data_IF_568732546695
#
_entry.id   IF_568732546695
#
_cell.length_a   1.000
_cell.length_b   1.000
_cell.length_c   1.000
_cell.angle_alpha   90.00
_cell.angle_beta   90.00
_cell.angle_gamma   90.00
#
_symmetry.space_group_name_H-M   'P 1'
#
loop_
_entity.id
_entity.type
_entity.pdbx_description
1 polymer ?
#
# COMPACT_ATOMS: atom_id res chain seq x y z
N UNK A 1 -10.37 -0.38 -20.64
CA UNK A 1 -10.25 0.14 -19.50
C UNK A 1 -9.14 -0.58 -19.04
N UNK A 2 -8.15 0.18 -18.40
CA UNK A 2 -6.46 0.15 -17.66
C UNK A 2 -6.67 -0.38 -16.23
N UNK A 3 -6.61 -2.18 -15.96
CA UNK A 3 -7.06 -2.36 -15.12
C UNK A 3 -6.15 -1.60 -13.97
N UNK A 4 -4.97 -1.40 -14.02
CA UNK A 4 -3.77 -0.91 -13.40
C UNK A 4 -4.09 0.50 -12.57
N UNK A 5 -5.08 1.35 -13.93
CA UNK A 5 -5.00 3.01 -13.56
C UNK A 5 -6.74 2.86 -12.74
N UNK A 6 -7.40 1.66 -12.83
CA UNK A 6 -8.88 1.58 -12.00
C UNK A 6 -8.32 0.97 -11.01
N UNK A 7 -7.03 0.03 -10.46
CA UNK A 7 -7.11 -0.39 -9.20
C UNK A 7 -6.26 1.22 -9.03
N UNK A 8 -5.55 1.94 -8.99
CA UNK A 8 -5.28 2.95 -8.83
C UNK A 8 -5.59 4.07 -8.16
N UNK A 9 -7.29 4.38 -9.28
CA UNK A 9 -8.47 5.10 -8.15
C UNK A 9 -8.85 4.57 -7.31
N UNK A 10 -9.00 3.35 -7.12
CA UNK A 10 -10.10 2.49 -6.35
C UNK A 10 -9.07 2.81 -5.06
N UNK A 11 -7.61 2.38 -4.87
CA UNK A 11 -6.59 2.87 -3.82
C UNK A 11 -6.64 4.10 -3.45
N UNK A 12 -7.18 5.27 -4.03
CA UNK A 12 -7.16 6.75 -4.00
C UNK A 12 -8.28 6.34 -3.11
N UNK A 13 -9.50 6.19 -3.79
CA UNK A 13 -10.88 6.03 -2.60
C UNK A 13 -10.65 5.15 -1.22
N UNK A 14 -9.88 4.52 -1.30
CA UNK A 14 -9.85 3.22 -0.22
C UNK A 14 -8.41 4.27 1.02
N UNK A 15 -7.49 4.28 0.47
CA UNK A 15 -6.37 4.93 1.17
C UNK A 15 -6.23 6.38 1.11
N UNK A 16 -6.76 7.26 0.41
CA UNK A 16 -6.32 8.48 0.52
C UNK A 16 -7.41 9.54 0.90
N UNK A 17 -8.50 9.09 1.36
CA UNK A 17 -9.96 9.68 1.85
C UNK A 17 -10.24 9.13 3.01
N UNK A 18 -10.67 10.29 3.59
CA UNK A 18 -11.07 9.98 5.49
C UNK A 18 -12.62 9.10 5.39
N UNK A 19 -13.18 9.02 4.11
CA UNK A 19 -14.30 8.17 3.98
C UNK A 19 -14.45 6.37 3.88
N UNK A 20 -12.96 6.25 2.88
CA UNK A 20 -12.64 4.98 2.41
C UNK A 20 -14.09 4.65 1.24
N UNK A 21 -15.10 5.28 0.79
CA UNK A 21 -16.07 4.53 -0.08
C UNK A 21 -15.93 4.64 -1.47
N UNK A 22 -15.71 3.46 -1.90
CA UNK A 22 -15.32 3.39 -3.38
C UNK A 22 -16.57 3.19 -4.28
N UNK A 23 -17.59 3.39 -3.71
CA UNK A 23 -18.74 4.20 -4.13
C UNK A 23 -19.01 5.77 -4.68
N UNK A 24 -18.64 6.23 -4.05
CA UNK A 24 -19.13 7.49 -3.30
C UNK A 24 -18.29 8.80 -4.35
N UNK A 25 -17.82 9.55 -5.55
CA UNK A 25 -17.48 9.70 -6.42
C UNK A 25 -18.03 11.40 -6.75
N UNK A 26 -17.56 12.18 -5.64
CA UNK A 26 -17.90 13.51 -5.98
C UNK A 26 -16.85 14.34 -6.59
N UNK A 27 -17.51 15.20 -7.85
CA UNK A 27 -16.36 16.07 -8.64
C UNK A 27 -14.84 16.46 -7.58
N UNK A 28 -14.88 16.48 -6.30
CA UNK A 28 -13.63 16.89 -5.60
C UNK A 28 -12.63 15.50 -5.99
N UNK A 29 -13.19 14.65 -5.67
CA UNK A 29 -12.39 13.34 -5.75
C UNK A 29 -12.25 12.74 -7.16
N UNK A 30 -12.94 13.30 -8.19
CA UNK A 30 -12.55 13.42 -9.51
C UNK A 30 -11.10 14.22 -9.67
N UNK A 31 -11.38 15.60 -9.42
CA UNK A 31 -10.07 16.16 -9.45
C UNK A 31 -8.84 15.88 -8.65
N UNK A 32 -9.00 15.35 -7.65
CA UNK A 32 -7.93 15.20 -7.06
C UNK A 32 -7.41 13.85 -7.31
N UNK A 33 -8.21 12.67 -7.66
CA UNK A 33 -7.43 11.63 -7.86
C UNK A 33 -6.63 11.74 -9.35
N UNK A 34 -6.89 12.66 -10.54
CA UNK A 34 -6.61 12.97 -11.92
C UNK A 34 -5.54 14.06 -11.50
N UNK A 35 -5.44 15.27 -10.65
CA UNK A 35 -4.26 16.01 -10.87
C UNK A 35 -3.57 16.11 -9.46
N UNK A 36 -3.82 15.27 -8.33
CA UNK A 36 -3.00 15.05 -7.32
C UNK A 36 -2.70 14.16 -7.26
N UNK A 37 -3.30 12.91 -7.21
CA UNK A 37 -2.96 10.93 -6.56
C UNK A 37 -2.14 10.39 -7.47
N UNK A 38 -3.00 10.30 -9.21
CA UNK A 38 -1.97 9.71 -10.71
C UNK A 38 -0.70 10.23 -10.55
N UNK A 39 -0.88 11.72 -10.71
CA UNK A 39 0.80 12.27 -11.39
C UNK A 39 1.50 11.89 -9.90
N UNK A 40 0.99 12.15 -8.21
CA UNK A 40 1.95 11.67 -7.17
C UNK A 40 2.03 10.31 -7.66
N UNK A 41 1.77 9.20 -7.28
CA UNK A 41 1.80 7.88 -7.41
C UNK A 41 1.98 6.99 -8.73
N UNK A 42 1.13 6.95 -9.91
CA UNK A 42 1.42 6.77 -10.97
C UNK A 42 3.16 7.46 -12.22
N UNK A 43 4.12 6.12 -12.30
CA UNK A 43 4.80 6.18 -12.91
C UNK A 43 4.55 5.85 -14.11
N UNK A 44 4.54 6.48 -15.58
CA UNK A 44 4.59 6.53 -16.67
C UNK A 44 6.35 6.81 -17.28
N UNK A 45 6.79 5.41 -17.49
CA UNK A 45 8.02 5.76 -17.94
C UNK A 45 8.64 6.22 -19.34
N UNK A 46 9.47 6.56 -19.85
CA UNK A 46 10.09 7.05 -21.06
C UNK A 46 9.99 6.71 -22.27
N UNK A 47 8.47 6.05 -23.57
CA UNK A 47 8.78 5.45 -24.10
C UNK A 47 7.78 4.12 -24.21
N UNK A 48 6.83 4.30 -23.09
CA UNK A 48 5.96 3.31 -22.98
C UNK A 48 4.29 4.14 -23.32
N UNK A 49 3.73 3.81 -23.97
CA UNK A 49 2.35 4.40 -23.98
C UNK A 49 1.62 4.93 -23.44
N UNK A 50 1.23 6.01 -23.48
CA UNK A 50 0.32 6.90 -22.33
C UNK A 50 -1.00 6.01 -22.11
N UNK A 51 -1.50 6.11 -20.38
CA UNK A 51 -2.76 5.54 -20.38
C UNK A 51 -3.23 6.51 -20.17
N UNK A 52 -4.84 6.25 -20.71
CA UNK A 52 -6.38 6.86 -20.63
C UNK A 52 -6.26 7.13 -19.08
N UNK A 53 -5.72 8.08 -18.28
CA UNK A 53 -6.68 7.86 -17.00
C UNK A 53 -7.86 8.70 -16.86
N UNK A 54 -8.15 9.80 -17.45
CA UNK A 54 -9.41 10.20 -17.78
C UNK A 54 -10.60 9.42 -18.51
N UNK A 55 -10.17 8.52 -19.38
CA UNK A 55 -11.27 7.63 -19.93
C UNK A 55 -11.43 6.27 -19.01
N UNK A 56 -10.21 5.89 -18.28
CA UNK A 56 -10.20 5.13 -17.84
C UNK A 56 -11.21 5.32 -16.31
N UNK A 57 -11.19 6.23 -16.06
CA UNK A 57 -12.18 6.48 -14.57
C UNK A 57 -13.67 6.80 -15.09
N UNK A 58 -14.06 7.43 -16.08
CA UNK A 58 -15.20 7.57 -17.05
C UNK A 58 -15.87 5.78 -17.14
N UNK A 59 -14.97 5.22 -17.60
CA UNK A 59 -15.31 3.68 -17.74
C UNK A 59 -15.33 2.84 -16.22
N UNK A 60 -14.73 3.32 -15.05
CA UNK A 60 -14.93 2.70 -14.02
C UNK A 60 -16.03 3.69 -13.33
N UNK A 61 -16.84 4.62 -13.57
CA UNK A 61 -17.70 5.32 -13.21
C UNK A 61 -19.22 4.56 -13.20
N UNK A 62 -19.05 4.94 -15.10
CA UNK A 62 -20.25 3.76 -15.87
C UNK A 62 -20.27 2.66 -15.48
N UNK A 63 -19.39 1.47 -14.52
CA UNK A 63 -19.69 0.52 -14.35
C UNK A 63 -20.43 0.73 -12.87
N UNK A 64 -19.57 1.61 -12.54
CA UNK A 64 -20.35 1.36 -10.68
C UNK A 64 -21.40 1.62 -10.91
N UNK A 65 -22.19 2.70 -12.04
CA UNK A 65 -23.55 2.61 -11.50
C UNK A 65 -24.16 1.92 -12.61
N UNK A 66 -23.74 1.11 -13.55
CA UNK A 66 -24.39 0.20 -14.33
C UNK A 66 -24.24 -1.06 -13.24
N UNK A 67 -23.49 -1.36 -12.44
CA UNK A 67 -23.75 -2.16 -11.30
C UNK A 67 -24.19 -2.47 -9.97
N UNK A 68 -25.02 -1.19 -9.81
CA UNK A 68 -25.46 -0.75 -8.45
C UNK A 68 -24.88 -0.32 -7.30
N UNK A 69 -23.51 -0.46 -7.69
CA UNK A 69 -22.54 -0.27 -6.57
C UNK A 69 -22.07 1.41 -6.24
N UNK A 70 -22.69 2.56 -7.31
CA UNK A 70 -22.39 3.61 -6.97
C UNK A 70 -23.47 4.31 -5.71
N UNK A 71 -22.71 4.94 -4.83
CA UNK A 71 -23.15 5.46 -3.97
C UNK A 71 -24.63 6.16 -3.84
N UNK A 72 -25.49 6.22 -3.60
CA UNK A 72 -26.91 6.46 -3.82
C UNK A 72 -27.02 7.99 -3.09
N UNK A 73 -25.95 8.41 -2.48
CA UNK A 73 -25.58 9.57 -1.79
C UNK A 73 -24.88 10.38 -3.16
N UNK A 74 -24.10 9.76 -4.06
CA UNK A 74 -23.25 10.63 -4.51
C UNK A 74 -24.01 11.29 -5.69
N UNK A 75 -23.22 12.18 -6.59
CA UNK A 75 -23.78 12.75 -8.15
C UNK A 75 -24.00 11.67 -8.95
N UNK A 76 -25.00 12.21 -9.88
CA UNK A 76 -25.54 11.60 -11.19
C UNK A 76 -24.27 10.62 -11.89
N UNK A 77 -24.52 10.07 -12.19
CA UNK A 77 -23.86 9.61 -13.65
C UNK A 77 -23.10 10.20 -14.43
N UNK A 78 -24.44 11.27 -15.26
CA UNK A 78 -24.06 12.48 -15.84
C UNK A 78 -22.96 13.69 -15.18
N UNK A 79 -23.67 13.92 -14.27
CA UNK A 79 -22.44 15.31 -13.38
C UNK A 79 -21.06 14.21 -12.68
N UNK A 80 -21.33 13.13 -12.96
CA UNK A 80 -19.65 12.32 -12.29
C UNK A 80 -19.00 12.69 -13.97
N UNK A 81 -19.52 12.32 -14.64
CA UNK A 81 -18.54 12.19 -16.29
C UNK A 81 -18.10 13.95 -16.75
N UNK A 82 -19.36 14.67 -16.18
CA UNK A 82 -18.93 16.15 -16.73
C UNK A 82 -17.68 16.65 -15.74
N UNK A 83 -18.09 16.01 -14.47
CA UNK A 83 -16.96 16.28 -13.38
C UNK A 83 -15.29 15.79 -14.39
N UNK A 84 -15.35 14.74 -14.72
CA UNK A 84 -13.93 13.91 -15.62
C UNK A 84 -13.92 15.12 -17.14
N UNK A 85 -14.46 15.38 -17.20
CA UNK A 85 -14.42 16.27 -19.03
C UNK A 85 -13.98 17.63 -18.02
N UNK A 86 -14.43 18.10 -17.49
CA UNK A 86 -13.56 19.79 -16.89
C UNK A 86 -12.47 19.33 -16.42
N UNK A 87 -11.79 18.01 -15.71
CA UNK A 87 -10.66 17.97 -14.97
C UNK A 87 -10.10 17.33 -16.50
N UNK A 88 -9.88 16.67 -17.10
CA UNK A 88 -9.23 15.71 -18.47
C UNK A 88 -8.32 16.44 -19.16
N UNK A 89 -8.53 17.38 -19.41
CA UNK A 89 -7.61 18.84 -20.36
C UNK A 89 -5.87 19.18 -19.22
N UNK A 90 -6.42 19.36 -17.97
CA UNK A 90 -5.57 19.65 -16.91
C UNK A 90 -4.45 18.42 -16.45
N UNK A 91 -4.85 17.17 -17.03
CA UNK A 91 -4.36 16.14 -16.39
C UNK A 91 -2.82 15.80 -17.42
N UNK A 92 -2.87 15.27 -18.33
CA UNK A 92 -1.50 15.47 -18.70
C UNK A 92 -0.62 16.76 -18.15
N UNK A 93 -1.13 17.83 -18.49
CA UNK A 93 0.24 18.86 -17.59
C UNK A 93 0.25 19.01 -16.06
N UNK A 94 -0.93 18.39 -15.26
CA UNK A 94 -0.43 17.45 -13.66
C UNK A 94 0.52 16.75 -13.93
N UNK A 95 0.48 15.89 -14.59
CA UNK A 95 1.69 14.26 -14.71
C UNK A 95 2.75 14.91 -15.02
N UNK A 96 3.11 15.78 -15.85
CA UNK A 96 4.49 16.44 -16.58
C UNK A 96 4.79 16.98 -15.04
N UNK A 97 4.49 18.35 -14.48
CA UNK A 97 4.30 18.75 -13.43
C UNK A 97 5.54 18.22 -12.16
N UNK A 98 6.67 17.74 -12.41
CA UNK A 98 7.60 17.28 -11.13
C UNK A 98 7.24 17.58 -9.53
N UNK A 99 6.78 18.84 -9.62
CA UNK A 99 6.62 19.61 -7.92
C UNK A 99 5.13 18.32 -7.68
N UNK A 100 4.64 18.37 -8.68
CA UNK A 100 3.20 17.45 -7.77
C UNK A 100 3.56 15.99 -7.53
N UNK A 101 4.73 15.38 -8.20
CA UNK A 101 5.19 13.62 -8.24
C UNK A 101 5.77 13.36 -6.90
N UNK A 102 5.37 12.72 -6.09
CA UNK A 102 5.72 11.85 -5.25
C UNK A 102 7.17 11.44 -4.96
N UNK A 103 8.11 11.42 -4.18
CA UNK A 103 9.03 11.31 -3.46
C UNK A 103 10.01 9.88 -4.85
N UNK A 104 9.24 9.11 -4.48
CA UNK A 104 9.74 7.42 -5.17
C UNK A 104 9.74 7.93 -6.89
N UNK A 105 8.71 8.52 -7.55
CA UNK A 105 8.15 8.78 -8.82
C UNK A 105 9.39 9.30 -9.31
N UNK A 106 10.03 10.53 -7.97
CA UNK A 106 10.61 12.04 -8.89
C UNK A 106 12.19 10.83 -8.92
N UNK A 107 12.55 10.20 -7.80
CA UNK A 107 13.52 9.30 -7.72
C UNK A 107 14.05 8.65 -9.19
N UNK A 108 12.76 7.85 -9.30
CA UNK A 108 12.60 6.54 -10.66
C UNK A 108 12.68 7.27 -11.69
N UNK A 109 12.25 8.05 -11.88
CA UNK A 109 11.93 9.50 -13.23
C UNK A 109 12.79 10.00 -13.12
N UNK A 110 14.14 10.76 -12.72
CA UNK A 110 15.74 11.19 -12.51
C UNK A 110 16.62 10.23 -13.04
N UNK A 111 16.54 8.91 -12.23
CA UNK A 111 16.89 7.67 -12.94
C UNK A 111 17.06 7.11 -13.94
N UNK A 112 15.91 7.05 -14.78
CA UNK A 112 15.24 6.89 -15.69
C UNK A 112 15.82 7.81 -17.18
N UNK A 113 15.58 8.75 -16.58
CA UNK A 113 16.18 9.97 -17.27
C UNK A 113 17.89 10.05 -17.74
N UNK A 114 18.50 9.40 -17.11
CA UNK A 114 19.90 9.19 -16.74
C UNK A 114 20.15 8.08 -17.08
N UNK A 115 19.51 7.37 -18.05
CA UNK A 115 19.44 5.66 -18.84
C UNK A 115 19.78 4.75 -17.45
N UNK A 116 19.27 4.57 -16.22
CA UNK A 116 19.22 3.76 -15.33
C UNK A 116 18.00 2.78 -15.29
N UNK A 117 18.73 1.52 -15.54
CA UNK A 117 17.49 0.60 -15.31
C UNK A 117 16.69 0.62 -13.68
N UNK A 118 15.70 0.97 -14.20
CA UNK A 118 14.69 0.83 -12.50
C UNK A 118 14.79 -0.72 -11.85
N UNK A 119 14.23 -0.94 -12.78
CA UNK A 119 13.87 -2.42 -12.75
C UNK A 119 15.27 -3.68 -12.25
N UNK A 120 16.58 -2.96 -12.34
CA UNK A 120 17.95 -3.61 -11.83
C UNK A 120 18.07 -2.85 -10.33
N UNK A 121 17.74 -3.65 -9.86
CA UNK A 121 17.95 -2.90 -8.15
C UNK A 121 19.30 -2.84 -7.66
N UNK A 122 20.23 -3.73 -8.35
CA UNK A 122 22.14 -2.94 -8.16
C UNK A 122 22.35 -1.62 -8.86
N UNK A 123 21.42 -1.87 -10.01
CA UNK A 123 21.64 -0.23 -10.81
C UNK A 123 21.25 0.83 -10.25
N UNK A 124 19.85 0.53 -9.64
CA UNK A 124 19.17 2.04 -9.06
C UNK A 124 20.12 2.19 -7.26
N UNK A 125 20.15 0.91 -6.80
CA UNK A 125 21.24 1.22 -5.50
C UNK A 125 22.43 1.98 -6.16
N UNK A 126 22.96 1.41 -7.14
CA UNK A 126 24.11 2.41 -7.15
C UNK A 126 23.37 4.07 -7.99
N UNK A 127 22.88 4.10 -8.48
CA UNK A 127 22.36 5.49 -8.61
C UNK A 127 21.42 6.15 -7.57
N UNK A 128 21.17 6.24 -6.02
CA UNK A 128 20.91 6.12 -5.12
C UNK A 128 22.11 7.01 -4.13
N UNK A 129 23.57 6.00 -4.41
CA UNK A 129 24.77 6.30 -3.80
C UNK A 129 25.67 7.13 -4.20
N UNK A 130 25.05 7.70 -5.23
CA UNK A 130 25.82 8.52 -6.33
C UNK A 130 24.81 10.02 -5.71
N UNK A 131 23.64 9.89 -5.42
CA UNK A 131 22.67 10.55 -5.54
C UNK A 131 23.08 11.45 -3.84
N UNK A 132 22.93 10.55 -3.25
CA UNK A 132 23.43 11.08 -1.73
C UNK A 132 24.75 11.93 -1.51
N UNK A 133 25.54 11.46 -2.15
CA UNK A 133 27.15 12.00 -2.11
C UNK A 133 26.80 13.51 -3.61
N UNK A 134 25.89 13.75 -3.98
CA UNK A 134 25.65 14.86 -4.71
C UNK A 134 26.19 15.17 -5.70
N UNK A 135 26.38 13.64 -6.62
CA UNK A 135 27.01 13.26 -7.70
C UNK A 135 25.98 13.05 -8.94
N UNK A 136 24.77 13.32 -8.76
CA UNK A 136 23.71 13.24 -9.68
C UNK A 136 23.01 14.44 -9.90
N UNK A 137 22.66 15.12 -11.08
CA UNK A 137 22.26 16.35 -11.16
C UNK A 137 20.95 15.71 -11.11
N UNK A 138 20.11 16.82 -10.54
CA UNK A 138 18.66 16.49 -10.51
C UNK A 138 17.71 17.63 -10.16
N UNK A 139 16.64 18.44 -10.39
CA UNK A 139 15.65 19.44 -10.30
C UNK A 139 15.75 19.23 -8.34
N UNK A 140 16.54 20.60 -7.71
CA UNK A 140 16.40 20.28 -6.24
C UNK A 140 15.16 21.72 -6.29
N UNK A 141 14.52 22.64 -6.93
CA UNK A 141 13.44 23.23 -6.56
C UNK A 141 12.08 22.13 -6.38
N UNK A 142 12.08 21.46 -7.38
CA UNK A 142 11.23 20.19 -7.55
C UNK A 142 11.11 19.83 -6.25
N UNK A 143 12.19 18.68 -6.06
CA UNK A 143 12.58 18.40 -4.55
C UNK A 143 12.55 18.76 -3.93
N UNK A 144 12.63 20.09 -3.34
CA UNK A 144 12.25 21.28 -2.23
C UNK A 144 10.93 21.46 -1.84
N UNK A 145 10.10 21.49 -2.93
CA UNK A 145 8.52 21.72 -2.95
C UNK A 145 8.46 20.18 -2.34
N UNK A 146 8.11 18.93 -3.13
CA UNK A 146 8.10 17.68 -2.31
C UNK A 146 8.02 17.46 -0.94
N UNK A 147 9.45 18.13 -0.86
CA UNK A 147 10.01 17.97 1.07
C UNK A 147 9.23 18.79 1.34
N UNK A 148 8.80 20.17 0.93
CA UNK A 148 8.14 20.94 2.16
C UNK A 148 6.59 20.83 2.52
N UNK A 149 6.24 19.53 1.25
CA UNK A 149 4.90 19.17 0.99
C UNK A 149 4.40 18.17 2.32
N UNK A 150 5.83 17.36 1.90
CA UNK A 150 5.65 16.26 3.13
C UNK A 150 5.59 16.80 4.48
N UNK A 151 6.85 17.29 4.73
CA UNK A 151 7.17 18.06 6.08
C UNK A 151 5.87 18.89 6.82
N UNK A 152 5.00 19.73 5.85
CA UNK A 152 3.86 20.11 5.98
C UNK A 152 2.73 19.92 6.58
N UNK A 153 2.52 18.40 5.94
CA UNK A 153 1.72 17.36 5.44
C UNK A 153 0.40 18.12 4.96
N UNK A 154 1.18 19.03 4.45
CA UNK A 154 0.07 19.32 3.14
C UNK A 154 -0.31 18.14 1.67
N UNK A 155 -0.84 17.68 2.25
CA UNK A 155 -0.74 16.39 0.74
C UNK A 155 -1.68 17.19 -0.23
N UNK A 156 -1.31 16.53 -1.67
CA UNK A 156 -2.05 17.09 -2.48
C UNK A 156 -3.24 16.80 -2.49
N UNK A 157 -3.49 15.77 -1.72
CA UNK A 157 -5.13 14.86 -1.65
C UNK A 157 -5.14 14.79 0.37
N UNK A 158 -6.13 15.50 0.64
CA UNK A 158 -6.77 15.82 2.31
C UNK A 158 -7.02 14.87 2.95
N UNK A 159 -6.76 13.90 2.46
CA UNK A 159 -7.33 12.45 3.70
C UNK A 159 -6.68 11.76 4.26
N UNK A 160 -6.36 12.46 5.50
CA UNK A 160 -6.14 11.28 6.44
C UNK A 160 -7.10 10.55 6.40
N UNK A 161 -7.08 8.90 7.01
CA UNK A 161 -8.54 7.75 6.88
C UNK A 161 -9.10 8.62 8.09
N UNK A 162 -10.44 8.98 8.24
CA UNK A 162 -11.08 9.13 9.30
C UNK A 162 -10.70 8.21 10.58
N UNK A 163 -10.53 8.74 11.64
CA UNK A 163 -10.74 7.52 12.83
C UNK A 163 -11.19 6.54 12.98
N UNK A 164 -10.97 5.23 13.12
CA UNK A 164 -11.95 4.32 12.91
C UNK A 164 -13.14 4.09 13.20
N UNK A 165 -14.09 4.12 12.31
CA UNK A 165 -15.43 4.13 12.67
C UNK A 165 -16.02 3.37 13.68
N UNK A 166 -16.86 4.18 14.41
CA UNK A 166 -17.00 3.74 15.74
C UNK A 166 -17.45 2.19 15.97
N UNK A 167 -17.34 1.01 16.42
CA UNK A 167 -17.34 -0.14 16.21
C UNK A 167 -18.61 -0.69 15.94
N UNK A 168 -18.79 -1.05 14.94
CA UNK A 168 -19.65 -1.33 14.23
C UNK A 168 -19.98 -2.83 15.35
N UNK A 169 -21.25 -2.66 15.95
CA UNK A 169 -22.05 -3.60 16.58
C UNK A 169 -22.20 -4.49 15.29
N UNK A 170 -21.28 -6.00 15.42
CA UNK A 170 -22.03 -7.07 14.71
C UNK A 170 -22.92 -7.52 15.24
N UNK A 171 -24.58 -8.03 14.21
CA UNK A 171 -25.35 -8.70 14.93
C UNK A 171 -24.87 -9.73 15.53
N UNK A 172 -25.53 -10.86 16.27
CA UNK A 172 -25.49 -11.60 17.08
C UNK A 172 -24.50 -13.25 16.24
N UNK A 173 -23.67 -13.89 17.00
CA UNK A 173 -23.07 -15.13 15.72
C UNK A 173 -23.67 -15.58 15.39
N UNK A 174 -24.96 -15.92 16.20
CA UNK A 174 -26.20 -16.78 15.13
C UNK A 174 -27.04 -16.27 14.18
N UNK A 175 -27.04 -14.69 14.21
CA UNK A 175 -27.79 -14.23 12.87
C UNK A 175 -26.47 -13.99 12.22
N UNK A 176 -25.43 -13.88 12.43
CA UNK A 176 -24.37 -13.86 11.19
C UNK A 176 -23.87 -15.60 10.39
N UNK A 177 -24.17 -16.58 11.27
CA UNK A 177 -24.24 -17.98 11.08
C UNK A 177 -25.23 -18.00 9.85
N UNK A 178 -26.09 -17.66 10.43
CA UNK A 178 -27.95 -17.85 9.46
C UNK A 178 -27.45 -16.81 8.03
N UNK A 179 -27.13 -15.62 8.43
CA UNK A 179 -26.77 -14.74 6.89
C UNK A 179 -25.50 -15.24 6.29
N UNK A 180 -24.61 -16.13 6.32
CA UNK A 180 -23.55 -16.81 6.15
C UNK A 180 -23.92 -17.97 5.23
N UNK A 181 -24.84 -19.06 5.84
CA UNK A 181 -25.24 -19.89 5.34
C UNK A 181 -26.31 -19.87 4.03
N UNK A 182 -26.77 -18.36 4.14
CA UNK A 182 -28.07 -17.58 3.14
C UNK A 182 -27.25 -17.50 1.96
N UNK A 183 -25.75 -17.30 1.94
CA UNK A 183 -25.01 -16.54 1.12
C UNK A 183 -24.36 -17.69 0.15
N UNK A 184 -24.82 -17.02 -1.11
CA UNK A 184 -24.00 -17.96 -1.82
C UNK A 184 -22.83 -17.73 -2.56
N UNK A 185 -22.03 -16.28 -2.05
CA UNK A 185 -20.50 -16.15 -2.08
C UNK A 185 -19.87 -17.39 -1.18
N UNK A 186 -20.53 -17.03 0.17
CA UNK A 186 -19.86 -17.73 1.35
C UNK A 186 -20.04 -19.86 0.68
N UNK A 187 -20.99 -19.91 0.30
CA UNK A 187 -21.16 -21.33 0.21
C UNK A 187 -20.02 -21.42 -0.79
N UNK A 188 -19.91 -20.76 -2.04
CA UNK A 188 -18.90 -21.43 -3.03
C UNK A 188 -17.55 -20.62 -2.28
N UNK A 189 -17.22 -20.17 -1.65
CA UNK A 189 -15.48 -19.86 -0.88
C UNK A 189 -15.63 -21.22 -0.17
N UNK A 190 -16.40 -22.33 0.36
CA UNK A 190 -16.51 -23.13 0.86
C UNK A 190 -16.88 -24.69 0.72
N UNK A 191 -17.17 -24.16 -0.94
CA UNK A 191 -17.38 -25.00 -1.66
C UNK A 191 -15.39 -25.12 -2.77
N UNK A 192 -15.47 -24.22 -2.67
CA UNK A 192 -13.76 -24.34 -3.33
C UNK A 192 -12.84 -24.92 -2.37
N UNK A 193 -12.94 -24.18 -0.97
CA UNK A 193 -11.94 -25.15 0.52
C UNK A 193 -11.96 -26.09 0.57
N UNK A 194 -13.28 -26.85 -0.09
CA UNK A 194 -13.57 -28.00 0.51
C UNK A 194 -12.54 -29.15 -0.93
N UNK A 195 -12.88 -28.27 -1.97
CA UNK A 195 -12.13 -29.02 -3.19
C UNK A 195 -10.97 -29.33 -3.00
N UNK A 196 -10.34 -27.66 -2.87
CA UNK A 196 -8.91 -27.48 -2.53
C UNK A 196 -8.27 -28.74 -1.52
N UNK A 197 -9.39 -29.29 -1.08
CA UNK A 197 -9.04 -30.50 0.59
C UNK A 197 -7.28 -30.26 1.16
N UNK A 198 -7.13 -31.07 1.55
CA UNK A 198 -5.74 -31.31 2.54
C UNK A 198 -4.44 -31.86 1.95
N UNK A 199 -5.36 -32.55 0.95
CA UNK A 199 -4.17 -33.04 -0.23
C UNK A 199 -3.37 -32.52 -1.51
N UNK A 200 -4.02 -30.98 -1.51
CA UNK A 200 -4.03 -30.09 -2.57
C UNK A 200 -4.76 -30.17 -3.65
N UNK A 201 -5.34 -29.51 -4.27
CA UNK A 201 -5.14 -29.54 -5.89
C UNK A 201 -4.51 -29.01 -7.17
N UNK A 202 -3.94 -29.72 -7.76
CA UNK A 202 -3.09 -29.01 -8.89
C UNK A 202 -3.18 -27.92 -9.46
N UNK A 203 -2.36 -27.65 -9.19
CA UNK A 203 -2.33 -26.11 -10.47
C UNK A 203 -0.86 -26.07 -11.43
N UNK A 204 -1.32 -25.19 -12.45
CA UNK A 204 0.01 -24.94 -13.44
C UNK A 204 1.36 -24.48 -12.47
N UNK A 205 2.27 -24.67 -13.49
CA UNK A 205 3.59 -24.34 -13.18
C UNK A 205 3.55 -22.47 -12.39
N UNK A 206 2.24 -21.68 -13.30
CA UNK A 206 2.22 -20.40 -13.10
C UNK A 206 1.37 -20.06 -11.84
N UNK A 207 0.67 -21.53 -11.13
CA UNK A 207 -0.18 -21.27 -9.55
C UNK A 207 -0.93 -20.89 -10.41
N UNK A 208 -1.99 -21.44 -11.83
CA UNK A 208 -3.28 -21.10 -12.00
C UNK A 208 -4.33 -22.14 -12.21
N UNK A 209 -5.59 -22.45 -11.85
CA UNK A 209 -6.11 -23.61 -11.84
C UNK A 209 -5.80 -24.21 -13.09
N UNK A 210 -5.62 -25.48 -12.99
CA UNK A 210 -5.78 -26.25 -15.09
C UNK A 210 -7.05 -26.03 -15.24
N UNK A 211 -7.37 -26.30 -16.79
CA UNK A 211 -8.26 -25.93 -17.13
C UNK A 211 -9.36 -27.30 -17.11
N UNK A 212 -9.29 -28.63 -17.04
CA UNK A 212 -10.13 -29.30 -16.56
C UNK A 212 -10.66 -29.42 -15.05
N UNK A 213 -9.93 -28.79 -14.41
CA UNK A 213 -10.32 -28.29 -12.79
C UNK A 213 -11.05 -27.06 -12.60
N UNK A 214 -10.84 -25.95 -13.43
CA UNK A 214 -11.30 -24.85 -13.62
C UNK A 214 -12.68 -25.34 -13.95
N UNK A 215 -12.91 -25.86 -15.25
CA UNK A 215 -14.20 -26.71 -15.41
C UNK A 215 -15.35 -26.78 -14.65
N UNK A 216 -14.28 -28.23 -14.16
CA UNK A 216 -15.30 -28.88 -13.08
C UNK A 216 -15.70 -27.65 -11.74
N UNK A 217 -14.95 -26.54 -11.63
CA UNK A 217 -15.36 -25.89 -10.53
C UNK A 217 -15.99 -24.90 -11.00
N UNK A 218 -16.41 -24.33 -12.46
CA UNK A 218 -17.34 -23.20 -12.43
C UNK A 218 -18.54 -23.87 -12.38
N UNK A 219 -18.78 -25.37 -12.69
CA UNK A 219 -20.45 -25.80 -13.05
C UNK A 219 -21.10 -25.85 -11.27
N UNK A 220 -19.38 -26.31 -10.54
CA UNK A 220 -19.53 -27.22 -9.06
C UNK A 220 -19.72 -26.18 -8.35
N UNK A 221 -19.21 -25.13 -8.46
CA UNK A 221 -19.44 -23.88 -7.11
C UNK A 221 -20.62 -23.07 -7.96
N UNK A 222 -21.04 -23.15 -9.34
CA UNK A 222 -22.41 -22.63 -10.05
C UNK A 222 -21.41 -21.00 -10.14
N UNK A 223 -20.70 -20.99 -10.54
CA UNK A 223 -19.71 -19.12 -10.50
C UNK A 223 -20.52 -18.56 -11.57
N UNK A 224 -20.71 -19.06 -13.29
CA UNK A 224 -21.83 -18.61 -13.99
C UNK A 224 -20.63 -18.27 -15.19
N UNK A 225 -19.38 -18.70 -15.03
CA UNK A 225 -18.96 -18.07 -15.63
C UNK A 225 -18.93 -18.99 -17.28
N UNK A 226 -19.03 -18.32 -18.60
CA UNK A 226 -18.67 -18.72 -19.91
C UNK A 226 -17.80 -19.84 -20.49
N UNK A 227 -17.80 -20.90 -20.44
CA UNK A 227 -17.04 -22.22 -20.84
C UNK A 227 -16.63 -22.45 -21.71
N UNK A 228 -17.23 -21.96 -23.00
CA UNK A 228 -17.33 -22.17 -24.23
C UNK A 228 -16.10 -21.14 -25.03
N UNK A 229 -15.19 -21.42 -25.72
CA UNK A 229 -14.04 -21.15 -26.23
C UNK A 229 -13.00 -20.47 -25.39
N UNK A 230 -12.93 -21.16 -24.35
CA UNK A 230 -11.86 -20.58 -23.00
C UNK A 230 -10.93 -21.26 -23.22
N UNK A 231 -9.46 -20.80 -23.06
CA UNK A 231 -8.44 -21.51 -23.64
C UNK A 231 -7.40 -21.46 -21.75
N UNK A 232 -7.72 -20.63 -21.22
CA UNK A 232 -7.38 -20.37 -19.97
C UNK A 232 -8.09 -20.32 -19.01
N UNK A 233 -7.72 -20.49 -17.30
CA UNK A 233 -8.82 -20.11 -16.17
C UNK A 233 -8.47 -18.54 -15.96
N UNK A 234 -7.53 -18.27 -16.56
CA UNK A 234 -7.72 -16.48 -16.53
C UNK A 234 -8.80 -15.67 -17.17
N UNK A 235 -9.57 -16.60 -18.42
CA UNK A 235 -10.22 -16.25 -19.05
C UNK A 235 -11.84 -16.43 -18.27
N UNK A 236 -11.85 -16.80 -16.76
CA UNK A 236 -12.82 -16.89 -15.85
C UNK A 236 -13.37 -16.09 -14.91
N UNK A 237 -13.56 -15.24 -15.58
CA UNK A 237 -13.11 -13.70 -14.57
C UNK A 237 -14.06 -13.95 -12.82
N UNK A 238 -14.99 -14.81 -12.87
CA UNK A 238 -15.79 -15.02 -11.53
C UNK A 238 -15.05 -16.21 -10.83
N UNK A 239 -14.58 -17.15 -11.22
CA UNK A 239 -13.61 -18.09 -10.39
C UNK A 239 -12.62 -17.37 -9.86
N UNK A 240 -11.86 -17.11 -11.07
CA UNK A 240 -10.58 -16.07 -10.65
C UNK A 240 -10.84 -15.11 -9.91
N UNK A 241 -11.61 -14.38 -9.43
CA UNK A 241 -12.19 -13.51 -8.53
C UNK A 241 -12.16 -14.57 -6.91
N UNK A 242 -13.33 -15.34 -7.08
CA UNK A 242 -13.54 -16.39 -6.20
C UNK A 242 -12.02 -16.91 -5.48
N UNK A 243 -10.91 -17.29 -6.58
CA UNK A 243 -9.90 -17.88 -5.79
C UNK A 243 -8.70 -17.09 -5.11
N UNK A 244 -8.78 -15.61 -5.66
CA UNK A 244 -8.57 -14.30 -5.50
C UNK A 244 -8.66 -13.99 -3.64
N UNK A 245 -10.15 -14.05 -3.71
CA UNK A 245 -10.96 -13.83 -2.86
C UNK A 245 -10.84 -15.05 -1.27
N UNK A 246 -10.57 -16.02 -1.66
CA UNK A 246 -10.27 -17.69 -1.15
C UNK A 246 -8.65 -17.35 -0.57
N UNK A 247 -7.94 -16.64 -1.44
CA UNK A 247 -6.76 -16.25 -0.51
C UNK A 247 -6.32 -15.50 0.35
N UNK A 248 -6.73 -14.36 -0.25
CA UNK A 248 -7.33 -12.89 0.59
C UNK A 248 -7.61 -13.42 1.99
N UNK A 249 -8.92 -14.34 1.96
CA UNK A 249 -9.48 -14.59 3.36
C UNK A 249 -8.38 -15.85 3.98
N UNK A 250 -7.38 -16.14 3.98
CA UNK A 250 -6.49 -17.56 3.96
C UNK A 250 -7.30 -18.50 4.27
N UNK A 251 -8.28 -18.85 3.08
CA UNK A 251 -9.06 -20.31 3.04
C UNK A 251 -8.08 -21.68 2.16
N UNK A 252 -7.27 -20.80 1.03
CA UNK A 252 -6.47 -21.38 0.75
C UNK A 252 -5.02 -21.03 0.44
N UNK A 253 -4.30 -21.78 0.04
CA UNK A 253 -2.95 -20.91 -0.44
C UNK A 253 -2.30 -22.10 -1.28
N UNK A 254 -1.19 -21.57 -2.08
CA UNK A 254 -0.84 -22.40 -3.53
C UNK A 254 1.20 -22.80 -2.66
N UNK A 255 1.24 -24.01 -2.65
CA UNK A 255 2.38 -24.65 -2.27
C UNK A 255 2.66 -25.66 -3.07
N UNK A 256 4.29 -25.34 -3.37
CA UNK A 256 4.64 -26.76 -4.97
C UNK A 256 3.96 -26.62 -5.70
N UNK A 257 3.12 -25.82 -6.71
CA UNK A 257 2.01 -26.15 -7.59
C UNK A 257 0.90 -26.59 -7.21
N UNK A 258 0.39 -26.66 -5.98
CA UNK A 258 -0.83 -27.12 -5.58
C UNK A 258 -1.40 -26.17 -4.81
N UNK A 259 -2.84 -26.41 -5.12
CA UNK A 259 -4.28 -25.56 -3.52
C UNK A 259 -4.00 -26.14 -2.77
N UNK A 260 -3.96 -25.76 -1.33
CA UNK A 260 -4.41 -26.46 -0.37
C UNK A 260 -5.35 -25.62 0.09
N UNK A 261 -6.17 -26.41 0.80
CA UNK A 261 -7.43 -25.90 1.68
C UNK A 261 -6.57 -25.73 3.64
N UNK A 262 -6.56 -24.67 3.91
CA UNK A 262 -6.26 -23.55 5.10
C UNK A 262 -7.50 -24.43 6.23
N UNK A 263 -6.82 -25.23 6.91
CA UNK A 263 -7.43 -25.36 8.52
C UNK A 263 -7.39 -24.20 9.63
N UNK A 264 -8.66 -23.36 8.99
CA UNK A 264 -8.08 -22.29 10.54
C UNK A 264 -8.71 -22.89 11.38
N UNK A 265 -8.02 -23.44 12.59
CA UNK A 265 -8.27 -23.55 13.84
C UNK A 265 -8.51 -22.31 14.67
N UNK A 266 -9.18 -22.00 15.12
CA UNK A 266 -9.98 -21.01 16.11
C UNK A 266 -9.40 -19.32 15.60
N UNK A 267 -10.86 -18.74 15.61
CA UNK A 267 -11.40 -17.62 16.47
C UNK A 267 -9.73 -16.47 16.68
N UNK A 268 -9.44 -15.82 15.47
CA UNK A 268 -8.42 -14.43 15.60
C UNK A 268 -9.28 -13.26 15.68
N UNK A 269 -9.73 -13.34 16.94
CA UNK A 269 -9.99 -11.89 17.75
C UNK A 269 -8.97 -11.08 17.24
N UNK A 270 -9.05 -9.89 16.07
CA UNK A 270 -7.72 -8.71 15.87
C UNK A 270 -7.70 -7.65 17.15
N UNK A 271 -6.28 -8.11 17.59
CA UNK A 271 -5.59 -7.76 18.41
C UNK A 271 -4.77 -6.87 17.98
N UNK A 272 -5.61 -5.83 17.85
CA UNK A 272 -4.22 -4.12 17.34
C UNK A 272 -3.69 -4.19 18.12
N UNK A 273 -2.51 -4.16 17.83
CA UNK A 273 -1.20 -3.95 18.04
C UNK A 273 -0.44 -3.32 17.05
N UNK A 274 0.68 -2.92 17.57
CA UNK A 274 1.49 -1.66 16.64
C UNK A 274 2.49 -2.04 15.79
N UNK A 275 2.46 -1.83 14.26
CA UNK A 275 3.50 -2.23 13.51
C UNK A 275 3.51 -0.77 12.94
N UNK A 276 3.68 0.37 13.57
CA UNK A 276 4.98 1.52 13.08
C UNK A 276 6.22 0.49 12.48
N UNK A 277 6.72 1.20 11.37
CA UNK A 277 8.07 0.99 10.84
C UNK A 277 7.95 -0.12 9.59
N UNK A 278 7.82 0.02 8.47
CA UNK A 278 8.85 -0.05 7.21
C UNK A 278 8.02 0.52 6.01
N UNK A 279 7.57 1.67 5.66
CA UNK A 279 7.76 2.71 4.19
C UNK A 279 8.88 1.92 3.41
N UNK A 280 8.50 0.99 2.97
CA UNK A 280 9.20 0.53 1.66
C UNK A 280 8.86 1.41 0.74
N UNK A 281 9.36 2.05 -0.35
CA UNK A 281 9.28 3.02 -0.63
C UNK A 281 8.59 2.14 -2.29
N UNK A 282 7.59 1.64 -2.57
CA UNK A 282 6.96 1.12 -4.07
C UNK A 282 6.59 2.04 -4.99
N UNK A 283 8.03 1.94 -5.88
CA UNK A 283 7.50 2.93 -7.15
C UNK A 283 6.49 1.95 -7.88
N UNK A 284 4.94 2.54 -8.22
CA UNK A 284 4.21 1.88 -8.98
C UNK A 284 4.84 2.28 -10.72
N UNK A 285 4.87 1.41 -11.21
CA UNK A 285 5.25 1.17 -12.63
C UNK A 285 4.22 0.64 -13.33
N UNK A 286 3.71 1.45 -14.25
CA UNK A 286 2.52 0.70 -15.02
C UNK A 286 3.45 -0.49 -16.18
N UNK A 287 3.66 -1.80 -15.75
CA UNK A 287 4.41 -2.46 -16.54
C UNK A 287 3.11 -3.60 -17.55
N UNK A 288 3.63 -3.14 -19.07
CA UNK A 288 3.18 -3.90 -19.87
C UNK A 288 2.82 -4.96 -19.88
N UNK A 289 1.63 -5.62 -19.80
CA UNK A 289 0.93 -7.06 -19.62
C UNK A 289 2.20 -8.11 -20.50
N UNK A 290 3.10 -8.80 -20.26
CA UNK A 290 3.68 -9.98 -20.62
C UNK A 290 3.89 -10.92 -19.32
N UNK A 291 3.52 -12.14 -19.65
CA UNK A 291 3.61 -13.02 -19.10
C UNK A 291 5.07 -13.54 -18.69
N UNK A 292 5.65 -14.12 -17.38
CA UNK A 292 6.79 -14.63 -17.04
C UNK A 292 7.32 -14.35 -15.82
N UNK A 293 6.86 -15.19 -14.83
CA UNK A 293 8.00 -15.78 -13.50
C UNK A 293 9.02 -15.25 -13.10
N UNK A 294 9.03 -14.82 -11.54
CA UNK A 294 10.20 -15.35 -10.89
C UNK A 294 11.13 -13.93 -10.26
N UNK A 295 11.94 -14.78 -8.92
CA UNK A 295 12.44 -14.11 -8.24
C UNK A 295 11.86 -13.06 -7.14
N UNK A 296 11.65 -13.17 -6.01
CA UNK A 296 12.34 -13.81 -4.98
C UNK A 296 12.17 -15.06 -3.90
N UNK A 297 12.35 -15.95 -3.66
CA UNK A 297 12.64 -16.77 -3.01
C UNK A 297 14.21 -17.18 -2.10
N UNK A 298 14.59 -16.45 -1.30
CA UNK A 298 15.87 -16.84 -0.83
C UNK A 298 15.98 -18.01 0.51
N UNK A 299 16.53 -18.93 0.89
CA UNK A 299 16.60 -20.15 1.17
C UNK A 299 16.59 -19.71 2.96
N UNK A 300 15.61 -20.34 4.30
CA UNK A 300 15.78 -20.00 5.05
C UNK A 300 17.05 -21.14 5.38
N UNK A 301 17.79 -20.61 6.45
CA UNK A 301 18.88 -21.63 7.25
C UNK A 301 18.51 -20.88 8.71
N UNK A 302 18.45 -21.52 9.65
CA UNK A 302 18.03 -21.50 11.27
C UNK A 302 19.42 -21.54 11.79
N UNK A 303 19.83 -20.40 12.27
CA UNK A 303 20.61 -20.62 13.45
C UNK A 303 20.25 -19.50 14.71
N UNK A 304 19.61 -20.14 15.62
CA UNK A 304 19.29 -19.03 17.28
C UNK A 304 20.39 -20.07 18.31
N UNK A 305 21.41 -19.36 18.52
CA UNK A 305 22.09 -19.60 19.76
C UNK A 305 22.20 -17.97 20.30
N UNK A 306 22.13 -17.02 21.09
CA UNK A 306 23.09 -17.30 22.59
C UNK A 306 24.38 -17.03 22.29
N UNK A 307 24.83 -16.33 22.63
CA UNK A 307 26.11 -16.32 23.92
C UNK A 307 26.44 -14.42 24.53
N UNK A 308 25.77 -13.97 25.51
CA UNK A 308 26.07 -13.18 26.01
C UNK A 308 26.78 -13.61 27.48
N UNK A 309 28.06 -13.78 27.95
CA UNK A 309 28.55 -13.86 28.81
C UNK A 309 30.14 -14.61 28.20
N UNK A 310 31.36 -14.20 29.10
CA UNK A 310 31.75 -12.95 30.40
C UNK A 310 32.52 -14.39 31.14
N UNK A 311 33.60 -13.46 31.43
CA UNK A 311 35.17 -13.73 31.80
C UNK A 311 35.94 -15.19 31.76
N UNK A 312 37.28 -14.48 31.68
CA UNK A 312 38.15 -15.15 32.58
C UNK A 312 39.86 -16.43 31.40
N UNK A 313 40.62 -15.89 31.70
CA UNK A 313 42.07 -16.32 31.85
C UNK A 313 42.64 -16.83 30.01
N UNK A 314 43.64 -16.08 29.91
CA UNK A 314 44.95 -15.81 30.76
C UNK A 314 45.80 -16.30 29.94
N UNK A 315 47.45 -15.75 29.78
CA UNK A 315 48.35 -15.80 29.54
C UNK A 315 48.75 -15.45 27.99
N UNK A 316 49.84 -15.06 27.55
CA UNK A 316 50.98 -14.65 28.24
C UNK A 316 52.15 -14.27 26.62
N UNK A 317 52.83 -13.46 27.02
CA UNK A 317 54.02 -13.20 26.38
C UNK A 317 54.45 -11.83 24.98
N UNK A 318 54.75 -10.91 25.38
CA UNK A 318 55.93 -10.22 25.00
C UNK A 318 56.22 -9.49 23.69
N UNK A 319 56.84 -8.58 23.41
CA UNK A 319 57.41 -7.19 23.89
C UNK A 319 57.65 -6.72 22.32
N UNK A 320 58.00 -4.73 22.61
CA UNK A 320 58.41 -4.32 23.66
C UNK A 320 58.37 -2.99 22.70
N UNK A 321 58.93 -1.78 24.09
CA UNK A 321 59.39 -0.74 23.45
C UNK A 321 58.39 0.39 24.01
N UNK A 322 59.31 0.83 24.97
CA UNK A 322 58.94 2.54 25.43
C UNK A 322 60.74 3.49 25.21
N UNK A 323 60.39 4.49 26.27
CA UNK A 323 59.28 5.83 26.85
C UNK A 323 59.91 7.08 25.58
N UNK A 324 59.27 8.08 26.17
CA UNK A 324 59.73 9.10 26.16
C UNK A 324 58.16 10.32 27.08
N UNK A 325 58.10 10.38 28.36
CA UNK A 325 58.22 12.23 28.52
C UNK A 325 57.52 13.25 27.81
N UNK A 326 56.95 13.59 28.11
CA UNK A 326 56.80 15.02 29.84
C UNK A 326 55.75 15.77 30.40
N UNK A 327 55.72 16.22 31.28
CA UNK A 327 55.00 17.18 32.45
C UNK A 327 54.93 18.11 31.84
N UNK A 328 53.74 19.27 32.26
CA UNK A 328 53.67 19.90 33.30
C UNK A 328 52.38 20.60 32.88
N UNK A 329 51.23 21.21 34.40
CA UNK A 329 51.09 22.15 34.89
C UNK A 329 50.77 23.44 34.13
N UNK A 330 49.78 24.75 34.38
CA UNK A 330 49.43 24.92 35.47
C UNK A 330 47.91 25.97 35.49
N UNK A 331 47.13 26.23 36.66
CA UNK A 331 46.30 27.34 37.21
C UNK A 331 45.14 27.37 36.72
N UNK A 332 43.89 27.46 36.76
CA UNK A 332 43.28 27.31 38.27
C UNK A 332 42.59 28.99 37.94
N UNK A 333 41.51 28.92 39.09
CA UNK A 333 40.39 30.25 39.40
C UNK A 333 39.77 31.25 38.15
N UNK A 334 38.47 31.63 38.94
CA UNK A 334 37.66 31.77 39.78
C UNK A 334 36.68 31.95 39.68
N UNK A 335 35.38 31.00 40.49
CA UNK A 335 33.95 31.80 40.11
C UNK A 335 34.28 32.96 41.43
N UNK A 336 32.69 33.37 41.87
CA UNK A 336 31.48 31.94 42.28
C UNK A 336 30.51 33.33 41.95
N UNK A 337 29.34 31.58 41.72
CA UNK A 337 27.82 32.55 42.30
C UNK A 337 27.33 33.53 42.91
N UNK A 338 26.06 33.64 42.83
CA UNK A 338 24.79 33.28 43.57
C UNK A 338 23.40 33.85 43.10
N UNK A 339 22.46 33.14 43.30
CA UNK A 339 21.09 33.17 42.91
C UNK A 339 19.92 33.95 44.37
N UNK A 340 19.15 33.96 44.60
CA UNK A 340 17.56 33.56 43.65
C UNK A 340 16.36 34.77 43.57
N UNK A 341 14.99 33.89 43.63
CA UNK A 341 13.79 34.18 43.52
C UNK A 341 13.25 35.45 42.84
N UNK A 342 12.04 35.30 42.68
CA UNK A 342 10.57 34.64 42.74
C UNK A 342 9.73 34.38 41.50
N UNK A 343 8.62 33.39 42.89
CA UNK A 343 7.24 33.12 41.86
C UNK A 343 6.03 33.93 42.00
N UNK A 344 5.45 33.97 40.86
CA UNK A 344 3.71 34.86 41.16
C UNK A 344 3.12 34.00 40.04
N UNK A 345 1.88 33.78 40.92
CA UNK A 345 0.83 32.75 40.56
C UNK A 345 -0.10 33.51 39.78
N UNK A 346 -0.99 33.66 38.51
CA UNK A 346 -2.55 33.89 38.41
C UNK A 346 -3.60 32.83 38.22
N UNK A 347 -4.04 32.33 38.93
CA UNK A 347 -5.91 31.70 38.45
C UNK A 347 -6.25 32.75 38.11
N UNK A 348 -7.08 32.87 37.21
CA UNK A 348 -8.82 33.36 37.17
C UNK A 348 -9.33 32.29 36.86
N UNK A 349 -10.44 31.24 37.53
CA UNK A 349 -11.82 31.17 37.17
C UNK A 349 -13.06 32.59 36.64
N UNK A 350 -13.78 32.76 35.86
CA UNK A 350 -14.75 33.01 35.95
C UNK A 350 -16.00 31.68 34.62
N UNK A 351 -16.62 30.88 35.92
CA UNK A 351 -18.10 30.58 35.04
C UNK A 351 -18.77 31.29 34.99
N UNK A 352 -19.64 31.64 34.25
CA UNK A 352 -21.08 32.27 33.97
C UNK A 352 -21.76 31.70 33.09
N UNK A 353 -22.84 30.82 33.13
CA UNK A 353 -23.62 29.57 32.62
C UNK A 353 -25.09 30.81 32.51
N UNK A 354 -25.91 30.51 31.44
CA UNK A 354 -27.71 30.99 31.50
C UNK A 354 -27.74 31.42 29.60
N UNK A 355 -29.13 30.55 29.02
CA UNK A 355 -29.76 29.45 29.59
C UNK A 355 -30.73 30.08 28.10
N UNK A 356 -30.87 28.92 27.27
CA UNK A 356 -31.98 28.64 26.82
C UNK A 356 -33.20 29.82 26.04
N UNK A 357 -33.47 29.10 24.63
CA UNK A 357 -35.07 29.66 24.27
C UNK A 357 -35.37 29.32 22.78
N UNK A 358 -36.18 28.63 22.10
CA UNK A 358 -37.22 28.19 21.12
C UNK A 358 -36.31 27.59 20.17
#
# INVERSE_FOLDING_TARGET
MDGFLAEAALDYRHLATADGRLGLWEPRHVEEVLLSWLPQQVTELPGEERADAPGTLRTLLRYLHAAQLADPRGPSLQDSLAAVDRVAIQHPVAMTDRTRWGLAKFWAMTAAEQGVHIQDGAAFQRFADRAQRGEVAYDQQALAAIMERRLTGRALSDGARAEPQLPVMLPPDDELRRRAEASTTVEQLRGLAEWAGQGGSPVTATGRLRMAEARELVDVLGTGDRIEGVRSSADLPRLGLLVEWAKKARLVRVVKGRLYRLLQAARQQIALGPHVGAELLEVRVRKAQGLGDRVLEGPGGHVRQELLGGADGGHEFCGTGHPADSRSHTHSRAGPRATPRATVSRCVHMRHSVLLGA
#
